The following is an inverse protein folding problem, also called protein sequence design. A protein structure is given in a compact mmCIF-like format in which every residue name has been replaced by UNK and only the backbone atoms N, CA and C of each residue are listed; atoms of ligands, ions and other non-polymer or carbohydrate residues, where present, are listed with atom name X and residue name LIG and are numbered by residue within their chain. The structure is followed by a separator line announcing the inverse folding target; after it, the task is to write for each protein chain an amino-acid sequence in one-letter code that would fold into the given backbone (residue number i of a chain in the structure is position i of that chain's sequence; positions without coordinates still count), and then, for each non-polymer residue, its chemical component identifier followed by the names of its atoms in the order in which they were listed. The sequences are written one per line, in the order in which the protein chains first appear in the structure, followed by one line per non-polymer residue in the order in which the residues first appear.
data_IF_782103086762
#
_entry.id   IF_782103086762
#
_cell.length_a   1.000
_cell.length_b   1.000
_cell.length_c   1.000
_cell.angle_alpha   90.00
_cell.angle_beta   90.00
_cell.angle_gamma   90.00
#
_symmetry.space_group_name_H-M   'P 1'
#
loop_
_entity.id
_entity.type
_entity.pdbx_description
1 polymer ?
#
# COMPACT_ATOMS: atom_id res chain seq x y z
N UNK A 1 -18.43 -2.22 -21.77
CA UNK A 1 -18.07 -1.97 -20.13
C UNK A 1 -18.34 -2.86 -18.71
N UNK A 2 -19.04 -3.70 -18.58
CA UNK A 2 -19.43 -4.86 -17.97
C UNK A 2 -18.08 -5.79 -17.64
N UNK A 3 -17.16 -6.87 -19.01
CA UNK A 3 -16.05 -7.50 -19.35
C UNK A 3 -15.18 -6.10 -18.67
N UNK A 4 -14.75 -5.11 -18.86
CA UNK A 4 -13.67 -4.06 -18.60
C UNK A 4 -13.83 -4.60 -17.11
N UNK A 5 -15.09 -3.98 -16.87
CA UNK A 5 -15.13 -4.25 -14.90
C UNK A 5 -14.71 -5.67 -14.67
N UNK A 6 -14.76 -6.71 -14.68
CA UNK A 6 -14.15 -7.84 -14.75
C UNK A 6 -12.77 -7.98 -14.67
N UNK A 7 -12.75 -7.45 -15.94
CA UNK A 7 -10.59 -7.43 -15.94
C UNK A 7 -10.33 -6.53 -14.94
N UNK A 8 -10.47 -5.03 -14.84
CA UNK A 8 -9.87 -4.12 -13.81
C UNK A 8 -9.80 -4.99 -12.49
N UNK A 9 -10.81 -5.45 -12.14
CA UNK A 9 -11.50 -6.13 -10.59
C UNK A 9 -10.59 -7.16 -10.74
N UNK A 10 -10.34 -8.20 -11.81
CA UNK A 10 -8.96 -9.27 -12.24
C UNK A 10 -7.67 -8.71 -11.09
N UNK A 11 -7.15 -7.55 -11.84
CA UNK A 11 -6.00 -7.20 -11.67
C UNK A 11 -5.83 -6.34 -10.67
N UNK A 12 -6.84 -5.68 -9.97
CA UNK A 12 -7.20 -5.24 -8.46
C UNK A 12 -7.28 -6.55 -7.52
N UNK A 13 -7.57 -7.61 -7.86
CA UNK A 13 -7.41 -8.58 -6.70
C UNK A 13 -5.65 -8.86 -6.60
N UNK A 14 -5.43 -8.57 -8.03
CA UNK A 14 -3.88 -9.49 -8.02
C UNK A 14 -2.64 -8.51 -7.08
N UNK A 15 -2.87 -7.20 -7.15
CA UNK A 15 -2.77 -6.22 -6.24
C UNK A 15 -3.08 -6.34 -4.69
N UNK A 16 -3.72 -6.74 -4.44
CA UNK A 16 -4.54 -7.21 -3.32
C UNK A 16 -3.78 -8.11 -2.48
N UNK A 17 -3.56 -9.15 -3.35
CA UNK A 17 -2.78 -10.33 -3.05
C UNK A 17 -1.44 -10.07 -3.16
N UNK A 18 -0.43 -9.12 -3.56
CA UNK A 18 1.02 -8.75 -3.36
C UNK A 18 0.74 -7.73 -1.84
N UNK A 19 -0.28 -6.99 -1.59
CA UNK A 19 -0.41 -6.34 -0.74
C UNK A 19 -0.73 -7.29 0.82
N UNK A 20 -1.13 -8.47 0.36
CA UNK A 20 -1.42 -9.02 1.55
C UNK A 20 -0.08 -9.98 1.82
N UNK A 21 0.51 -10.60 0.62
CA UNK A 21 1.93 -11.33 0.99
C UNK A 21 2.91 -10.57 1.47
N UNK A 22 3.24 -9.04 0.94
CA UNK A 22 4.18 -8.18 1.60
C UNK A 22 3.47 -7.96 3.19
N UNK A 23 2.64 -7.76 3.37
CA UNK A 23 2.27 -7.28 5.00
C UNK A 23 2.59 -8.82 6.16
N UNK A 24 2.54 -9.86 4.76
CA UNK A 24 3.56 -10.99 6.25
C UNK A 24 4.86 -11.26 6.19
N UNK A 25 5.81 -10.43 5.52
CA UNK A 25 6.93 -10.24 5.33
C UNK A 25 7.31 -9.33 6.85
N UNK A 26 8.09 -9.67 8.04
CA UNK A 26 8.32 -8.89 9.43
C UNK A 26 8.98 -8.00 8.56
N UNK A 27 10.29 -8.08 7.91
CA UNK A 27 11.22 -6.66 7.86
C UNK A 27 10.09 -5.59 7.24
N UNK A 28 9.44 -5.95 5.72
CA UNK A 28 8.73 -4.49 5.60
C UNK A 28 7.60 -4.39 6.61
N UNK A 29 6.70 -5.41 7.11
CA UNK A 29 6.04 -4.53 8.15
C UNK A 29 6.49 -3.70 9.40
N UNK A 30 7.67 -3.93 9.73
CA UNK A 30 8.51 -3.54 10.83
C UNK A 30 9.13 -1.81 10.41
N UNK A 31 9.39 -1.85 8.82
CA UNK A 31 9.94 -0.46 8.02
C UNK A 31 8.76 0.00 8.06
N UNK A 32 7.52 -0.14 7.85
CA UNK A 32 6.34 0.55 8.05
C UNK A 32 6.06 1.46 9.26
N UNK A 33 6.27 0.91 10.43
CA UNK A 33 6.71 1.46 11.66
C UNK A 33 7.85 3.15 11.95
N UNK A 34 8.76 3.00 10.52
CA UNK A 34 9.69 3.79 10.65
C UNK A 34 9.66 4.64 9.69
N UNK A 35 8.04 4.82 8.53
CA UNK A 35 7.46 5.34 7.20
C UNK A 35 8.42 6.81 7.31
N UNK A 36 8.74 7.32 8.53
CA UNK A 36 9.34 8.39 7.85
C UNK A 36 10.73 8.74 7.91
N UNK A 37 11.41 7.57 8.36
CA UNK A 37 12.95 7.48 7.77
C UNK A 37 13.14 7.61 6.05
N UNK A 38 14.33 7.58 6.00
CA UNK A 38 14.89 7.82 4.64
C UNK A 38 14.67 6.52 4.09
N UNK A 39 15.38 5.49 4.43
CA UNK A 39 15.74 4.09 4.39
C UNK A 39 14.76 3.62 4.20
N UNK A 40 13.36 3.89 5.05
CA UNK A 40 11.75 2.90 4.62
C UNK A 40 11.76 4.12 3.51
N UNK A 41 11.35 4.94 3.18
CA UNK A 41 11.10 5.44 2.00
C UNK A 41 11.64 5.46 0.65
N UNK A 42 12.98 4.94 0.40
CA UNK A 42 13.37 4.30 -0.03
C UNK A 42 13.13 2.30 -0.72
N UNK A 43 12.82 2.29 0.58
CA UNK A 43 12.55 0.82 0.71
C UNK A 43 11.08 0.55 -0.34
N UNK A 44 10.45 1.63 0.34
CA UNK A 44 8.71 2.05 -0.10
C UNK A 44 8.70 2.40 -1.82
N UNK A 45 9.37 3.01 -1.97
CA UNK A 45 9.98 3.36 -3.54
C UNK A 45 10.29 2.35 -4.25
N UNK A 46 11.30 1.42 -3.88
CA UNK A 46 11.49 -0.13 -4.62
C UNK A 46 10.16 -1.28 -4.92
N UNK A 47 9.45 -1.21 -3.69
CA UNK A 47 8.57 -2.14 -3.27
C UNK A 47 7.18 -1.75 -4.34
N UNK A 48 6.97 -0.94 -4.23
CA UNK A 48 5.99 0.20 -4.95
C UNK A 48 6.01 0.36 -6.57
N UNK A 49 7.37 0.28 -6.43
CA UNK A 49 7.74 0.79 -8.11
C UNK A 49 7.69 -0.26 -8.74
N UNK A 50 8.31 -1.52 -7.92
CA UNK A 50 7.93 -3.62 -8.92
C UNK A 50 5.97 -3.52 -8.48
N UNK A 51 5.16 -2.83 -8.35
CA UNK A 51 4.07 -2.95 -7.89
C UNK A 51 3.17 -2.10 -9.32
N UNK A 52 3.91 -0.82 -9.45
CA UNK A 52 3.52 -0.45 -10.61
C UNK A 52 3.94 -0.65 -12.03
N UNK A 53 5.08 -1.08 -11.72
CA UNK A 53 5.55 -2.12 -13.16
C UNK A 53 5.02 -3.09 -13.33
N UNK A 54 4.87 -3.76 -12.66
CA UNK A 54 3.64 -5.01 -12.52
C UNK A 54 1.77 -3.97 -12.81
N UNK A 55 1.50 -3.34 -12.77
CA UNK A 55 0.11 -2.75 -12.79
C UNK A 55 0.39 -2.19 -14.25
N UNK A 56 1.35 -1.79 -14.83
CA UNK A 56 1.27 -1.46 -15.92
C UNK A 56 1.52 -2.43 -17.10
N UNK A 57 2.16 -3.56 -16.74
CA UNK A 57 1.98 -4.42 -17.77
C UNK A 57 0.70 -6.02 -17.91
N UNK A 58 0.27 -5.43 -16.53
CA UNK A 58 -1.11 -6.27 -16.54
C UNK A 58 -2.34 -5.96 -16.88
N UNK A 59 -1.85 -4.34 -17.41
CA UNK A 59 -3.24 -3.87 -17.72
C UNK A 59 -4.25 -4.24 -19.43
N UNK A 60 -5.53 -4.09 -19.53
CA UNK A 60 -6.34 -4.21 -20.36
C UNK A 60 -6.01 -3.05 -21.57
N UNK A 61 -5.94 -3.53 -22.60
CA UNK A 61 -5.45 -2.57 -23.70
C UNK A 61 -6.81 -2.28 -24.51
N UNK A 62 -7.46 -1.45 -24.94
CA UNK A 62 -8.54 -0.75 -25.24
C UNK A 62 -8.26 -0.01 -26.66
N UNK A 63 -8.46 -0.84 -27.56
CA UNK A 63 -9.03 -0.05 -28.85
C UNK A 63 -10.24 -0.17 -30.17
N UNK A 64 -10.43 0.61 -30.52
CA UNK A 64 -11.43 1.12 -31.71
C UNK A 64 -12.66 0.20 -31.33
N UNK A 65 -12.31 -0.79 -31.38
CA UNK A 65 -13.56 -1.45 -31.61
C UNK A 65 -13.35 -3.53 -30.59
N UNK A 66 -12.44 -3.57 -29.80
CA UNK A 66 -12.09 -4.38 -29.04
C UNK A 66 -11.35 -4.19 -27.66
N UNK A 67 -11.39 -5.07 -26.57
CA UNK A 67 -11.24 -4.97 -25.23
C UNK A 67 -9.78 -6.28 -25.44
N UNK A 68 -9.05 -6.00 -25.74
CA UNK A 68 -7.32 -6.81 -25.96
C UNK A 68 -7.54 -7.19 -24.24
N UNK A 69 -7.56 -7.91 -23.38
CA UNK A 69 -6.89 -8.94 -22.29
C UNK A 69 -5.72 -9.66 -22.04
N UNK A 70 -4.96 -9.93 -22.97
CA UNK A 70 -4.18 -10.78 -23.39
C UNK A 70 -2.66 -10.45 -22.71
N UNK A 71 -2.18 -11.69 -21.83
CA UNK A 71 -1.09 -11.88 -20.97
C UNK A 71 -0.10 -10.15 -20.97
N UNK A 72 0.83 -9.96 -20.99
CA UNK A 72 1.63 -9.63 -20.39
C UNK A 72 2.15 -8.36 -21.57
N UNK A 73 2.21 -6.86 -21.38
CA UNK A 73 1.61 -5.86 -22.12
C UNK A 73 2.52 -5.31 -22.40
N UNK A 74 3.69 -5.86 -23.35
CA UNK A 74 4.93 -5.22 -23.62
C UNK A 74 5.01 -3.46 -24.00
N UNK A 75 4.53 -3.44 -25.12
CA UNK A 75 3.55 -2.81 -26.01
C UNK A 75 2.71 -2.57 -26.43
N UNK A 76 1.86 -1.21 -26.84
CA UNK A 76 0.15 -0.98 -27.04
C UNK A 76 0.38 -0.60 -28.41
N UNK A 77 -0.89 -1.54 -28.92
CA UNK A 77 -1.17 -1.24 -30.42
C UNK A 77 -1.33 0.29 -30.70
N UNK A 78 -0.73 1.00 -31.69
CA UNK A 78 -1.28 2.47 -32.82
C UNK A 78 -2.80 2.75 -32.21
N UNK A 79 -2.77 3.81 -31.80
CA UNK A 79 -4.52 4.12 -31.29
C UNK A 79 -4.96 3.66 -30.38
N UNK A 80 -4.01 3.12 -29.29
CA UNK A 80 -4.98 2.02 -28.32
C UNK A 80 -4.33 2.83 -26.87
N UNK A 81 -5.48 2.57 -25.90
CA UNK A 81 -5.55 2.87 -24.74
C UNK A 81 -5.39 1.91 -23.79
N UNK A 82 -4.83 2.19 -22.43
CA UNK A 82 -4.34 1.34 -21.32
C UNK A 82 -5.37 1.72 -20.50
N UNK A 83 -6.34 0.43 -19.74
CA UNK A 83 -7.13 0.37 -18.69
C UNK A 83 -6.14 -0.05 -17.58
N UNK A 84 -5.61 0.23 -16.44
CA UNK A 84 -4.81 -0.68 -15.40
C UNK A 84 -5.05 0.05 -13.55
N UNK A 85 -4.16 -0.71 -12.53
CA UNK A 85 -4.30 -0.38 -11.48
C UNK A 85 -3.43 0.63 -11.20
N UNK A 86 -2.47 1.16 -12.32
CA UNK A 86 -1.40 1.88 -11.91
C UNK A 86 -1.85 3.25 -10.59
N UNK A 87 -2.81 4.04 -11.01
CA UNK A 87 -2.94 5.06 -10.05
C UNK A 87 -3.79 4.46 -9.05
N UNK A 88 -3.93 3.45 -8.76
CA UNK A 88 -4.36 2.41 -6.98
C UNK A 88 -2.74 2.88 -6.28
N UNK A 89 -2.06 2.02 -7.03
CA UNK A 89 -0.07 1.83 -6.97
C UNK A 89 0.17 2.50 -6.26
N UNK A 90 0.49 3.90 -7.11
CA UNK A 90 1.10 5.11 -6.99
C UNK A 90 0.20 5.76 -5.96
N UNK A 91 -0.85 6.09 -5.62
CA UNK A 91 -1.94 6.60 -4.75
C UNK A 91 -1.65 5.79 -3.25
N UNK A 92 -1.79 4.27 -3.20
CA UNK A 92 -1.63 3.58 -2.33
C UNK A 92 0.04 4.29 -1.45
N UNK A 93 1.36 4.41 -2.51
CA UNK A 93 2.22 4.56 -2.40
C UNK A 93 2.62 5.98 -1.73
N UNK A 94 1.66 7.10 -2.28
CA UNK A 94 1.77 8.42 -1.55
C UNK A 94 1.15 8.08 -0.14
N UNK A 95 -0.26 7.71 -0.51
CA UNK A 95 -0.84 7.64 1.18
C UNK A 95 0.16 7.22 2.40
N UNK A 96 1.07 6.36 2.07
CA UNK A 96 1.92 5.32 2.87
C UNK A 96 2.96 6.36 3.37
N UNK A 97 3.51 6.51 2.07
CA UNK A 97 4.93 6.71 1.89
C UNK A 97 5.02 7.94 1.68
N UNK A 98 3.93 9.04 1.82
CA UNK A 98 4.00 10.46 1.59
C UNK A 98 4.37 11.25 0.01
N UNK A 99 4.74 12.53 -0.13
CA UNK A 99 4.66 13.14 -1.64
C UNK A 99 6.57 12.30 -2.03
N UNK A 100 7.21 12.38 -1.45
CA UNK A 100 8.59 11.78 -1.71
C UNK A 100 8.15 10.08 -2.43
N UNK A 101 7.95 9.60 -2.05
CA UNK A 101 7.80 8.02 -2.33
C UNK A 101 6.51 8.28 -3.73
N UNK A 102 5.28 8.93 -3.17
CA UNK A 102 4.25 8.76 -4.30
C UNK A 102 5.06 9.57 -5.67
N UNK A 103 5.48 10.31 -5.56
CA UNK A 103 5.95 11.12 -6.70
C UNK A 103 7.28 10.18 -7.38
N UNK A 104 8.08 10.03 -6.96
CA UNK A 104 9.07 8.98 -7.50
C UNK A 104 8.59 7.57 -8.38
N UNK A 105 7.40 6.86 -7.27
CA UNK A 105 6.51 5.98 -7.86
C UNK A 105 6.15 6.35 -9.00
N UNK A 106 5.31 7.04 -9.06
CA UNK A 106 4.73 8.19 -10.17
C UNK A 106 5.66 8.71 -10.75
N UNK A 107 6.59 9.41 -11.17
CA UNK A 107 7.77 9.08 -11.70
C UNK A 107 8.26 7.49 -12.60
N UNK A 108 8.52 6.38 -11.90
CA UNK A 108 8.99 5.58 -12.42
C UNK A 108 7.60 4.61 -13.05
N UNK A 109 6.64 4.92 -12.77
CA UNK A 109 5.30 4.45 -13.17
C UNK A 109 4.89 4.94 -14.91
N UNK A 110 5.10 6.35 -14.47
CA UNK A 110 5.08 7.49 -16.00
C UNK A 110 5.75 6.82 -17.02
N UNK A 111 7.29 7.01 -16.72
CA UNK A 111 8.32 6.64 -17.75
C UNK A 111 8.06 5.20 -18.05
N UNK A 112 7.76 4.49 -17.44
CA UNK A 112 7.39 2.91 -17.77
C UNK A 112 5.75 2.86 -19.29
N UNK A 113 5.26 3.52 -18.51
CA UNK A 113 3.90 3.79 -19.27
C UNK A 113 3.96 4.57 -20.27
N UNK A 114 5.20 5.18 -20.87
CA UNK A 114 5.69 6.39 -21.96
C UNK A 114 6.27 5.43 -22.67
N UNK A 115 7.25 4.25 -22.85
CA UNK A 115 8.13 3.15 -23.43
C UNK A 115 6.71 2.05 -23.94
N UNK A 116 5.53 1.68 -23.34
CA UNK A 116 4.78 1.18 -23.56
C UNK A 116 3.95 1.65 -25.22
N UNK A 117 4.37 3.12 -25.24
CA UNK A 117 3.30 3.07 -26.25
C UNK A 117 2.18 3.68 -26.11
N UNK A 118 1.19 3.42 -27.75
CA UNK A 118 -0.14 3.73 -27.30
C UNK A 118 -0.62 5.39 -27.49
N UNK A 119 -1.90 5.39 -27.76
CA UNK A 119 -2.07 7.25 -27.70
C UNK A 119 -1.82 8.17 -26.93
N UNK A 120 -1.05 9.05 -27.14
CA UNK A 120 -1.29 10.62 -26.34
C UNK A 120 0.12 10.19 -24.73
N UNK A 121 0.50 9.15 -24.76
CA UNK A 121 1.55 8.28 -23.77
C UNK A 121 2.40 9.35 -22.98
N UNK A 122 2.84 10.44 -23.10
CA UNK A 122 2.70 11.85 -22.47
C UNK A 122 2.04 11.75 -21.44
N UNK A 123 0.43 12.02 -21.50
CA UNK A 123 -0.34 12.47 -21.19
C UNK A 123 -0.23 11.31 -19.48
N UNK A 124 0.28 9.83 -19.78
CA UNK A 124 0.26 9.40 -18.36
C UNK A 124 1.27 9.55 -17.53
N UNK A 125 2.10 10.06 -17.91
CA UNK A 125 3.88 10.65 -17.47
C UNK A 125 2.94 11.82 -16.35
N UNK A 126 2.75 12.96 -16.85
CA UNK A 126 2.38 14.02 -16.08
C UNK A 126 1.23 13.49 -15.09
N UNK A 127 -0.34 12.68 -15.62
CA UNK A 127 -1.03 12.29 -14.76
C UNK A 127 -0.25 11.65 -13.08
N UNK A 128 1.09 10.86 -13.59
CA UNK A 128 1.63 9.35 -12.52
C UNK A 128 1.85 10.51 -11.60
N UNK A 129 2.70 11.86 -12.18
CA UNK A 129 3.15 12.17 -11.03
C UNK A 129 2.56 13.39 -10.49
N UNK A 130 1.35 13.72 -11.10
CA UNK A 130 0.38 14.25 -9.86
C UNK A 130 -0.42 13.73 -9.26
N UNK A 131 -0.99 12.37 -9.42
CA UNK A 131 -1.54 11.60 -8.68
C UNK A 131 -0.59 10.75 -7.70
N UNK A 132 0.79 10.97 -7.84
CA UNK A 132 1.71 10.53 -6.59
C UNK A 132 1.74 11.59 -5.50
N UNK A 133 2.23 13.11 -5.85
CA UNK A 133 2.08 14.32 -5.40
C UNK A 133 0.62 14.54 -4.63
N UNK A 134 -0.35 14.64 -4.83
CA UNK A 134 -1.95 14.77 -3.85
C UNK A 134 -2.04 13.76 -3.32
N UNK A 135 -1.61 12.22 -3.75
CA UNK A 135 -1.84 11.43 -2.61
C UNK A 135 -1.07 11.64 -1.42
N UNK A 136 0.44 11.65 -1.31
CA UNK A 136 1.53 12.24 -0.97
C UNK A 136 1.15 12.94 0.06
N UNK A 137 0.90 14.20 -0.08
CA UNK A 137 0.25 15.46 0.25
C UNK A 137 -0.40 15.02 1.82
N UNK A 138 -1.28 14.37 1.01
CA UNK A 138 -2.36 13.90 2.21
C UNK A 138 -2.05 12.88 2.95
N UNK A 139 -0.95 11.62 2.59
CA UNK A 139 -0.02 10.67 3.29
C UNK A 139 0.82 11.39 4.44
N UNK A 140 1.27 12.70 3.96
CA UNK A 140 2.15 13.81 4.84
C UNK A 140 0.94 14.06 5.98
N UNK A 141 -0.11 14.64 5.94
CA UNK A 141 -0.86 15.02 6.64
C UNK A 141 -1.16 14.31 7.32
N UNK A 142 -1.07 12.57 7.40
CA UNK A 142 -1.48 11.55 8.17
C UNK A 142 -0.21 10.99 8.92
N UNK A 143 0.81 11.25 8.47
CA UNK A 143 2.14 10.98 9.26
C UNK A 143 2.32 11.74 9.90
N UNK A 144 2.11 13.43 9.86
CA UNK A 144 1.62 14.20 10.75
C UNK A 144 1.54 14.41 12.08
N UNK A 145 0.59 13.13 12.29
CA UNK A 145 -0.80 12.76 12.75
C UNK A 145 -0.14 11.37 13.95
N UNK A 146 0.88 10.27 13.19
CA UNK A 146 1.05 9.52 13.73
C UNK A 146 -0.10 7.70 13.46
N UNK A 147 -0.60 8.65 12.08
CA UNK A 147 -1.88 7.58 12.28
C UNK A 147 -1.96 7.95 10.28
N UNK A 148 -2.32 6.25 9.92
CA UNK A 148 -2.33 5.72 8.96
C UNK A 148 -3.93 5.84 8.19
N UNK A 149 -4.02 6.27 7.23
CA UNK A 149 -5.32 6.48 6.19
C UNK A 149 -6.18 5.31 6.70
N UNK A 150 -7.30 5.98 6.95
CA UNK A 150 -8.30 4.96 7.04
C UNK A 150 -8.77 4.27 5.81
N UNK A 151 -10.08 3.43 5.25
CA UNK A 151 -10.48 2.65 4.42
C UNK A 151 -11.24 3.70 3.68
N UNK A 152 -11.85 4.52 4.34
CA UNK A 152 -12.84 5.71 3.74
C UNK A 152 -12.00 6.81 3.17
N UNK A 153 -10.83 7.20 4.00
CA UNK A 153 -9.79 8.13 3.17
C UNK A 153 -9.32 7.69 2.34
N UNK A 154 -9.19 5.92 2.19
CA UNK A 154 -8.28 5.36 0.57
C UNK A 154 -9.50 5.19 -0.39
N UNK A 155 -10.24 5.06 0.14
CA UNK A 155 -11.76 4.69 -1.20
C UNK A 155 -11.56 6.28 -1.70
N UNK A 156 -11.90 7.80 -0.54
CA UNK A 156 -11.76 8.93 -1.24
C UNK A 156 -10.78 9.51 -2.33
N UNK A 157 -9.66 9.61 -1.60
CA UNK A 157 -8.18 10.04 -2.88
C UNK A 157 -8.33 8.78 -3.87
N UNK A 158 -8.33 7.71 -3.97
CA UNK A 158 -8.65 6.78 -5.15
C UNK A 158 -9.69 7.24 -6.01
N UNK A 159 -10.45 7.77 -5.38
CA UNK A 159 -11.40 8.19 -6.68
C UNK A 159 -11.27 9.51 -7.03
N UNK A 160 -10.95 10.60 -6.24
CA UNK A 160 -10.50 11.81 -6.64
C UNK A 160 -8.97 11.58 -7.56
N UNK A 161 -7.89 10.74 -7.13
CA UNK A 161 -6.52 10.28 -8.17
C UNK A 161 -7.16 9.81 -9.65
N UNK A 162 -8.07 9.06 -9.22
CA UNK A 162 -8.99 8.72 -10.94
C UNK A 162 -9.50 9.74 -11.42
N UNK A 163 -10.23 10.64 -10.86
CA UNK A 163 -10.73 12.26 -11.72
C UNK A 163 -9.54 12.62 -11.89
N UNK A 164 -8.52 12.86 -11.14
CA UNK A 164 -7.52 13.92 -11.92
C UNK A 164 -6.64 13.22 -12.90
N UNK A 165 -6.65 11.87 -13.01
CA UNK A 165 -6.13 10.84 -14.48
C UNK A 165 -7.42 11.07 -15.65
N UNK A 166 -8.83 11.72 -15.33
CA UNK A 166 -9.63 11.50 -16.25
C UNK A 166 -9.48 13.27 -16.38
N UNK A 167 -9.45 13.82 -15.83
CA UNK A 167 -9.47 15.10 -16.22
C UNK A 167 -7.48 15.15 -17.06
N UNK A 168 -6.85 14.81 -16.87
CA UNK A 168 -5.43 14.75 -17.24
C UNK A 168 -5.61 14.45 -18.34
N UNK A 169 -6.56 13.27 -19.21
CA UNK A 169 -7.06 12.75 -20.13
C UNK A 169 -7.59 13.86 -21.14
N UNK A 170 -8.66 14.37 -20.57
CA UNK A 170 -9.44 15.54 -20.96
C UNK A 170 -8.86 17.21 -21.70
N UNK A 171 -7.64 17.44 -20.43
CA UNK A 171 -7.58 18.59 -20.70
C UNK A 171 -5.99 18.89 -21.69
N UNK A 172 -5.47 17.45 -21.63
CA UNK A 172 -4.33 17.43 -22.12
C UNK A 172 -3.97 16.69 -23.81
N UNK A 173 -4.98 15.47 -24.06
CA UNK A 173 -5.14 14.96 -25.62
C UNK A 173 -5.71 16.28 -26.64
N UNK A 174 -5.25 16.02 -27.55
CA UNK A 174 -4.94 16.55 -28.75
C UNK A 174 -6.25 16.70 -29.99
N UNK A 175 -7.17 15.64 -29.30
CA UNK A 175 -8.41 14.73 -30.04
C UNK A 175 -9.28 15.11 -28.74
N UNK A 176 -10.26 16.28 -28.23
CA UNK A 176 -11.36 16.26 -27.37
C UNK A 176 -12.25 15.10 -27.13
N UNK A 177 -12.56 14.82 -28.68
CA UNK A 177 -13.51 14.07 -28.93
C UNK A 177 -13.03 12.32 -28.59
N UNK A 178 -12.11 11.93 -29.06
CA UNK A 178 -11.30 10.71 -28.73
C UNK A 178 -11.52 10.37 -27.66
N UNK A 179 -10.54 11.79 -26.47
CA UNK A 179 -10.88 11.82 -25.27
C UNK A 179 -12.09 11.46 -24.47
N UNK A 180 -12.95 12.13 -25.41
CA UNK A 180 -14.51 12.25 -24.46
C UNK A 180 -15.27 10.71 -24.70
N UNK A 181 -15.26 9.88 -25.48
CA UNK A 181 -15.71 8.81 -25.56
C UNK A 181 -14.51 7.69 -24.91
N UNK A 182 -13.17 8.25 -24.74
CA UNK A 182 -12.42 6.96 -23.75
C UNK A 182 -12.60 6.80 -22.20
N UNK A 183 -12.75 8.24 -22.43
CA UNK A 183 -12.78 8.84 -20.72
C UNK A 183 -14.38 8.27 -20.00
N UNK A 184 -15.49 8.62 -20.87
CA UNK A 184 -17.11 8.07 -21.00
C UNK A 184 -17.10 6.31 -20.47
N UNK A 185 -16.42 5.65 -21.71
CA UNK A 185 -15.80 4.37 -21.60
C UNK A 185 -15.66 4.02 -20.10
N UNK A 186 -14.20 4.53 -19.60
CA UNK A 186 -13.49 3.69 -18.49
C UNK A 186 -14.05 4.05 -17.04
N UNK A 187 -14.26 5.98 -17.05
CA UNK A 187 -14.28 6.22 -15.94
C UNK A 187 -14.88 5.59 -15.08
N UNK A 188 -16.26 5.52 -15.00
CA UNK A 188 -16.99 4.56 -14.18
C UNK A 188 -15.94 3.36 -13.34
N UNK A 189 -15.92 2.04 -14.16
CA UNK A 189 -15.06 1.18 -13.78
C UNK A 189 -13.98 1.03 -13.14
N UNK A 190 -12.94 2.33 -13.70
CA UNK A 190 -11.95 2.51 -12.78
C UNK A 190 -11.90 3.51 -11.55
N UNK A 191 -12.94 4.20 -12.02
CA UNK A 191 -12.75 5.20 -10.38
C UNK A 191 -13.42 4.23 -9.45
N UNK A 192 -14.50 3.52 -9.68
CA UNK A 192 -14.95 2.43 -9.32
C UNK A 192 -14.29 0.89 -8.38
N UNK A 193 -13.38 0.47 -8.98
CA UNK A 193 -12.76 -0.67 -8.94
C UNK A 193 -11.41 0.13 -7.95
N UNK A 194 -10.76 0.54 -8.83
CA UNK A 194 -9.27 1.49 -8.47
C UNK A 194 -9.63 2.17 -6.75
N UNK A 195 -11.00 2.72 -6.94
CA UNK A 195 -10.97 2.89 -5.21
C UNK A 195 -11.35 2.15 -4.52
N UNK A 196 -12.15 1.37 -4.62
CA UNK A 196 -11.72 0.22 -3.73
C UNK A 196 -11.16 -0.65 -3.41
N UNK A 197 -10.54 -1.01 -4.64
CA UNK A 197 -8.76 -1.64 -4.41
C UNK A 197 -7.75 -0.73 -3.55
N UNK A 198 -8.16 0.46 -3.40
CA UNK A 198 -7.38 1.28 -2.76
C UNK A 198 -7.52 1.33 -1.04
N UNK A 199 -8.91 1.57 -1.03
CA UNK A 199 -9.89 1.30 0.56
C UNK A 199 -9.10 -0.25 0.83
N UNK A 200 -9.13 -1.16 0.35
CA UNK A 200 -9.20 -2.53 0.63
C UNK A 200 -7.84 -2.90 1.04
N UNK A 201 -6.46 -2.33 0.24
CA UNK A 201 -5.15 -2.07 0.35
C UNK A 201 -4.68 -1.62 1.70
N UNK A 202 -5.35 -0.56 1.98
CA UNK A 202 -5.21 0.05 2.94
C UNK A 202 -5.68 -0.70 4.28
N UNK A 203 -6.42 -1.21 4.20
CA UNK A 203 -7.57 -1.90 5.06
C UNK A 203 -6.25 -3.25 5.95
N UNK A 204 -5.91 -3.74 4.83
CA UNK A 204 -4.92 -4.91 5.12
C UNK A 204 -3.84 -4.30 6.03
N UNK A 205 -3.14 -3.64 5.46
CA UNK A 205 -2.20 -2.37 6.21
C UNK A 205 -2.57 -2.24 7.23
N UNK A 206 -3.90 -1.25 7.78
CA UNK A 206 -3.59 -0.82 9.12
C UNK A 206 -4.25 -1.76 9.83
N UNK A 207 -4.84 -3.17 9.53
CA UNK A 207 -5.30 -4.01 9.86
C UNK A 207 -4.01 -4.80 10.42
N UNK A 208 -3.13 -4.80 10.01
CA UNK A 208 -1.79 -5.58 10.24
C UNK A 208 -1.13 -5.25 11.03
N UNK A 209 -0.64 -3.91 10.56
CA UNK A 209 -0.11 -2.85 11.69
C UNK A 209 -0.74 -2.98 13.36
N UNK A 210 -2.02 -2.76 13.43
CA UNK A 210 -2.84 -2.86 14.53
C UNK A 210 -2.66 -4.01 15.17
N UNK A 211 -2.87 -5.03 14.67
CA UNK A 211 -2.31 -6.51 15.58
C UNK A 211 -1.14 -6.61 15.76
N UNK A 212 -0.31 -6.11 15.30
CA UNK A 212 1.53 -5.72 15.84
C UNK A 212 1.36 -5.44 17.09
N UNK A 213 0.78 -3.86 16.91
CA UNK A 213 0.51 -2.95 18.21
C UNK A 213 -0.08 -3.43 19.19
N UNK A 214 -0.98 -4.63 18.81
CA UNK A 214 -1.47 -4.68 20.29
C UNK A 214 -0.71 -5.98 20.70
N UNK A 215 -0.33 -6.57 19.69
CA UNK A 215 0.73 -7.86 20.46
C UNK A 215 1.88 -7.24 21.15
N UNK A 216 2.72 -5.56 20.93
CA UNK A 216 3.67 -5.47 21.54
C UNK A 216 3.28 -5.01 22.86
N UNK A 217 1.65 -4.39 22.68
CA UNK A 217 1.22 -3.64 24.16
C UNK A 217 1.32 -5.26 25.21
N UNK A 218 0.70 -5.92 24.50
CA UNK A 218 0.52 -7.44 25.61
C UNK A 218 1.70 -7.91 26.46
N UNK A 219 2.51 -8.36 24.93
CA UNK A 219 4.00 -8.55 25.65
C UNK A 219 4.55 -7.30 26.57
N UNK A 220 4.43 -6.09 26.68
CA UNK A 220 5.07 -5.27 27.01
C UNK A 220 4.48 -5.50 28.85
N UNK A 221 2.89 -5.67 28.88
CA UNK A 221 2.03 -6.35 30.22
C UNK A 221 2.67 -6.88 30.59
N UNK A 222 2.58 -7.85 30.32
CA UNK A 222 3.32 -9.14 30.55
C UNK A 222 4.13 -9.28 31.19
N UNK A 223 5.30 -8.27 30.66
CA UNK A 223 7.00 -8.18 31.10
C UNK A 223 7.15 -6.99 32.24
N UNK A 224 6.10 -6.44 31.89
CA UNK A 224 5.80 -5.39 33.49
C UNK A 224 5.17 -6.32 34.44
N UNK A 225 3.75 -6.62 34.18
CA UNK A 225 3.35 -7.44 35.52
C UNK A 225 4.16 -8.72 36.24
N UNK A 226 4.90 -9.30 34.83
CA UNK A 226 6.23 -10.17 35.13
C UNK A 226 7.32 -9.21 36.56
N UNK A 227 7.71 -8.13 36.09
CA UNK A 227 8.68 -7.58 36.68
C UNK A 227 8.23 -7.27 37.89
N UNK A 228 6.88 -6.33 38.60
CA UNK A 228 6.45 -6.09 39.50
C UNK A 228 5.99 -7.17 40.41
N UNK A 229 6.08 -8.48 40.18
CA UNK A 229 5.81 -9.54 40.62
C UNK A 229 6.95 -10.23 40.96
N UNK A 230 7.83 -10.38 40.65
CA UNK A 230 9.18 -10.77 41.23
C UNK A 230 10.36 -9.80 41.75
N UNK A 231 10.07 -8.32 41.61
CA UNK A 231 10.86 -7.23 41.99
C UNK A 231 10.56 -7.15 43.73
N UNK A 232 9.48 -7.81 44.38
CA UNK A 232 9.68 -7.55 46.02
C UNK A 232 10.70 -8.49 46.45
N UNK A 233 10.87 -9.72 45.47
CA UNK A 233 11.30 -10.95 46.46
C UNK A 233 12.91 -10.96 46.29
N UNK A 234 13.28 -10.11 44.98
CA UNK A 234 14.87 -9.77 44.87
C UNK A 234 15.31 -8.37 45.65
N UNK A 235 14.11 -7.83 46.04
CA UNK A 235 15.01 -6.13 47.23
C UNK A 235 15.26 -6.90 48.51
N UNK A 236 14.83 -8.09 48.78
CA UNK A 236 15.89 -8.76 50.14
C UNK A 236 16.76 -9.15 49.72
N UNK A 237 17.57 -9.48 48.73
CA UNK A 237 18.86 -9.90 48.23
C UNK A 237 18.31 -10.97 47.01
N UNK A 238 19.33 -11.89 46.86
CA UNK A 238 19.46 -12.80 45.80
C UNK A 238 19.68 -14.15 46.75
N UNK A 239 18.91 -14.63 47.22
CA UNK A 239 18.87 -15.89 48.20
C UNK A 239 17.70 -16.97 47.59
N UNK A 240 18.22 -18.48 48.07
CA UNK A 240 17.72 -19.28 47.52
C UNK A 240 15.99 -19.37 47.57
N UNK A 241 15.96 -18.52 49.58
CA UNK A 241 14.26 -18.81 49.26
C UNK A 241 13.89 -18.02 47.98
N UNK A 242 13.84 -16.45 47.80
CA UNK A 242 13.48 -15.44 47.17
C UNK A 242 14.26 -15.99 45.28
N UNK A 243 14.58 -16.54 45.31
CA UNK A 243 14.63 -17.14 44.08
C UNK A 243 13.71 -18.26 43.81
N UNK A 244 13.71 -19.09 44.69
CA UNK A 244 12.83 -20.09 44.58
C UNK A 244 11.24 -19.43 44.66
N UNK A 245 11.03 -18.61 44.87
CA UNK A 245 9.52 -18.18 44.96
C UNK A 245 9.38 -17.07 43.36
N UNK A 246 10.20 -16.25 43.21
CA UNK A 246 10.55 -15.68 41.81
C UNK A 246 10.17 -16.62 40.66
N UNK A 247 11.29 -17.84 41.19
CA UNK A 247 10.96 -18.81 39.65
C UNK A 247 9.42 -19.69 39.98
N UNK A 248 8.52 -19.76 40.48
CA UNK A 248 7.13 -20.15 41.05
C UNK A 248 6.50 -19.06 40.09
N UNK A 249 7.10 -17.77 40.36
CA UNK A 249 5.73 -16.80 39.70
C UNK A 249 6.14 -16.64 38.68
N UNK A 250 7.44 -16.40 37.96
CA UNK A 250 7.71 -16.74 36.72
C UNK A 250 6.83 -17.71 35.68
N UNK A 251 7.02 -18.83 36.20
CA UNK A 251 6.44 -20.58 36.40
C UNK A 251 4.85 -19.99 35.92
N UNK A 252 4.71 -19.68 37.01
CA UNK A 252 2.87 -19.49 37.04
C UNK A 252 2.36 -18.29 35.41
N UNK A 253 3.30 -17.16 35.63
CA UNK A 253 2.95 -16.16 34.70
C UNK A 253 3.24 -16.39 33.27
N UNK A 254 4.50 -17.03 32.69
CA UNK A 254 4.69 -16.83 31.68
C UNK A 254 4.25 -18.87 31.12
N UNK A 255 3.92 -19.72 32.24
CA UNK A 255 2.74 -20.90 31.43
C UNK A 255 4.37 -21.51 31.19
N UNK A 256 5.16 -21.44 31.59
CA UNK A 256 6.53 -22.59 30.80
C UNK A 256 6.66 -23.80 31.95
N UNK A 257 7.82 -24.63 31.77
CA UNK A 257 7.48 -25.67 32.16
C UNK A 257 8.67 -25.91 33.50
N UNK A 258 9.47 -24.79 33.00
CA UNK A 258 10.62 -24.73 34.56
C UNK A 258 11.16 -23.47 33.78
N UNK A 259 11.57 -22.82 35.22
CA UNK A 259 12.32 -22.12 35.54
C UNK A 259 14.03 -21.91 36.05
N UNK A 260 14.58 -21.60 35.39
CA UNK A 260 16.33 -21.43 36.28
C UNK A 260 16.64 -19.86 36.39
N UNK A 261 16.74 -20.12 38.33
CA UNK A 261 17.35 -18.48 38.21
C UNK A 261 19.05 -18.81 38.83
N UNK A 262 20.14 -18.20 37.79
CA UNK A 262 21.26 -18.42 38.20
C UNK A 262 22.02 -17.23 38.95
N UNK A 263 23.26 -17.05 39.31
CA UNK A 263 23.97 -16.04 39.66
C UNK A 263 24.79 -15.51 38.53
#
# INVERSE_FOLDING_TARGET
MFNLFILILERVGLIIILAYLLMNIHYFRDKLGERQRLSTKLALIVVFGIFAVISNYTGVEISHDQIISDQVLMKLSEGASLANTRVLTIGVAGLIGGPLVGTSVGIISGIIRFFQGGEEAYIYVISSILIGLISGLYGAKTMRKNAYPTIKEGFMIGAITEGVQMLSILVLSRNLQAAWDLVTFIAFPMILVNSMGTGIFLSIIGSTLRQVEQTKAVQTHDVLQLANRTMPYFRSGMNEASCTEAAKIIQQLMKVSAVSITN
#
